data_IF_037265167774
#
_entry.id   IF_037265167774
#
_cell.length_a   1.000
_cell.length_b   1.000
_cell.length_c   1.000
_cell.angle_alpha   90.00
_cell.angle_beta   90.00
_cell.angle_gamma   90.00
#
_symmetry.space_group_name_H-M   'P 1'
#
loop_
_entity.id
_entity.type
_entity.pdbx_description
1 polymer ?
#
# COMPACT_ATOMS: atom_id res chain seq x y z
N UNK A 1 10.69 9.39 6.16
CA UNK A 1 11.45 10.60 6.55
C UNK A 1 10.54 12.15 6.50
N UNK A 2 10.86 12.62 7.34
CA UNK A 2 9.81 14.53 7.57
C UNK A 2 10.87 15.15 6.38
N UNK A 3 10.09 15.77 5.72
CA UNK A 3 10.02 17.30 5.51
C UNK A 3 11.13 17.06 3.87
N UNK A 4 10.98 15.08 3.58
CA UNK A 4 11.67 15.44 2.33
C UNK A 4 11.09 15.96 0.88
N UNK A 5 11.69 16.65 -0.15
CA UNK A 5 11.09 17.55 -0.74
C UNK A 5 10.37 19.13 -0.69
N UNK A 6 9.94 18.69 0.34
CA UNK A 6 8.68 20.17 0.89
C UNK A 6 9.57 21.38 1.80
N UNK A 7 10.50 20.72 2.66
CA UNK A 7 10.98 21.32 3.58
C UNK A 7 10.15 21.01 5.20
N UNK A 8 10.84 20.67 6.11
CA UNK A 8 10.61 20.45 7.49
C UNK A 8 9.04 20.81 7.87
N UNK A 9 8.18 20.36 8.56
CA UNK A 9 7.13 20.67 8.76
C UNK A 9 5.68 20.11 7.64
N UNK A 10 6.39 20.23 6.74
CA UNK A 10 5.40 19.77 5.77
C UNK A 10 5.12 18.65 4.92
N UNK A 11 5.78 17.36 5.22
CA UNK A 11 5.57 16.28 4.96
C UNK A 11 5.95 14.80 5.78
N UNK A 12 5.54 14.08 5.83
CA UNK A 12 5.82 12.40 5.82
C UNK A 12 5.21 11.90 5.07
N UNK A 13 6.28 10.87 4.83
CA UNK A 13 6.64 10.07 3.63
C UNK A 13 8.01 9.00 4.59
N UNK A 14 7.38 7.68 4.15
CA UNK A 14 8.01 6.24 4.41
C UNK A 14 8.13 5.36 2.75
N UNK A 15 9.42 4.93 3.25
CA UNK A 15 10.38 4.27 1.49
C UNK A 15 10.61 2.69 2.16
N UNK A 16 10.61 1.87 1.53
CA UNK A 16 10.26 0.38 1.41
C UNK A 16 11.36 0.09 0.19
N UNK A 17 12.46 -1.08 0.86
CA UNK A 17 13.27 -1.78 -0.03
C UNK A 17 12.83 -3.04 0.28
N UNK A 18 13.04 -4.36 -1.08
CA UNK A 18 13.10 -5.43 -0.81
C UNK A 18 14.25 -6.26 -1.56
N UNK A 19 15.24 -7.04 -0.96
CA UNK A 19 16.68 -7.74 -1.92
C UNK A 19 15.67 -8.85 -2.49
N UNK A 20 15.98 -9.40 -3.75
CA UNK A 20 15.85 -10.69 -4.07
C UNK A 20 16.86 -11.19 -4.37
N UNK A 21 17.17 -12.47 -3.21
CA UNK A 21 18.62 -12.79 -3.37
C UNK A 21 18.03 -14.09 -3.50
N UNK A 22 17.31 -14.96 -4.40
CA UNK A 22 17.37 -16.31 -5.00
C UNK A 22 16.49 -17.04 -3.71
N UNK A 23 16.77 -16.80 -2.46
CA UNK A 23 15.98 -17.62 -1.54
C UNK A 23 14.46 -17.78 -1.51
N UNK A 24 14.05 -19.13 -1.05
CA UNK A 24 12.91 -19.25 -0.79
C UNK A 24 11.64 -17.77 0.24
N UNK A 25 12.98 -17.15 1.63
CA UNK A 25 12.14 -16.41 2.37
C UNK A 25 12.14 -15.44 1.68
N UNK A 26 13.08 -15.19 0.56
CA UNK A 26 13.07 -13.50 0.21
C UNK A 26 11.67 -13.79 -0.60
N UNK A 27 11.80 -14.55 -1.38
CA UNK A 27 10.13 -14.78 -1.93
C UNK A 27 9.06 -14.47 -1.31
N UNK A 28 8.82 -15.22 -0.42
CA UNK A 28 7.91 -15.03 0.52
C UNK A 28 7.60 -13.73 0.93
N UNK A 29 8.61 -12.71 1.45
CA UNK A 29 8.56 -11.43 1.41
C UNK A 29 8.16 -10.68 0.13
N UNK A 30 9.07 -10.36 -0.75
CA UNK A 30 9.01 -9.97 -1.93
C UNK A 30 6.89 -9.98 -2.37
N UNK A 31 6.58 -11.24 -2.33
CA UNK A 31 4.85 -11.26 -2.61
C UNK A 31 4.17 -10.58 -1.73
N UNK A 32 4.38 -10.04 -0.46
CA UNK A 32 4.50 -10.08 0.61
C UNK A 32 4.21 -8.45 0.16
N UNK A 33 5.38 -8.04 0.60
CA UNK A 33 5.39 -6.32 0.58
C UNK A 33 5.23 -6.35 -1.27
N UNK A 34 5.26 -6.45 -2.30
CA UNK A 34 4.70 -5.86 -3.07
C UNK A 34 3.31 -5.28 -3.43
N UNK A 35 2.53 -7.22 -2.33
CA UNK A 35 0.70 -7.01 -2.54
C UNK A 35 0.66 -5.78 -1.58
N UNK A 36 1.58 -6.12 -0.14
CA UNK A 36 0.97 -4.50 0.79
C UNK A 36 1.48 -3.29 0.54
N UNK A 37 2.05 -3.23 -0.36
CA UNK A 37 2.62 -1.67 -0.34
C UNK A 37 1.83 -0.73 -0.98
N UNK A 38 1.46 -1.27 -2.73
CA UNK A 38 0.56 -0.31 -3.51
C UNK A 38 -1.03 -1.07 -3.09
N UNK A 39 -1.08 -1.58 -2.03
CA UNK A 39 -2.20 -2.19 -1.16
C UNK A 39 -2.76 -1.03 -0.55
N UNK A 40 -1.85 -0.82 0.45
CA UNK A 40 -1.94 0.71 0.74
C UNK A 40 -2.25 1.76 0.34
N UNK A 41 -1.75 2.02 -0.93
CA UNK A 41 -2.00 3.44 -1.70
C UNK A 41 -3.70 3.15 -2.16
N UNK A 42 -4.34 2.06 -2.35
CA UNK A 42 -5.67 1.47 -2.74
C UNK A 42 -6.28 1.47 -1.54
N UNK A 43 -6.11 1.39 -0.48
CA UNK A 43 -6.71 1.43 0.62
C UNK A 43 -7.05 2.78 1.00
N UNK A 44 -6.20 3.70 1.16
CA UNK A 44 -5.91 5.21 1.28
C UNK A 44 -6.59 6.06 0.61
N UNK A 45 -7.17 5.22 -0.61
CA UNK A 45 -7.96 6.46 -1.76
C UNK A 45 -9.09 5.64 -1.98
N UNK A 46 -9.10 4.54 -1.49
CA UNK A 46 -10.66 4.11 -1.09
C UNK A 46 -11.28 4.92 0.49
N UNK A 47 -10.80 5.08 1.38
CA UNK A 47 -11.11 5.80 2.69
C UNK A 47 -11.51 7.60 2.32
N UNK A 48 -10.45 7.97 1.41
CA UNK A 48 -11.00 9.05 1.12
C UNK A 48 -12.22 9.34 -0.25
N UNK A 49 -12.98 8.27 -0.65
CA UNK A 49 -13.77 8.39 -1.40
C UNK A 49 -13.89 8.47 -2.85
N UNK A 50 -12.49 7.90 -3.15
CA UNK A 50 -12.56 8.10 -4.93
C UNK A 50 -13.12 6.61 -5.31
N UNK A 51 -13.61 6.41 -6.22
CA UNK A 51 -14.42 5.16 -6.85
C UNK A 51 -13.74 4.77 -7.60
N UNK A 52 -12.57 4.97 -7.92
CA UNK A 52 -11.60 4.36 -8.70
C UNK A 52 -11.33 3.17 -8.35
N UNK A 53 -10.64 4.22 -6.84
CA UNK A 53 -10.17 2.99 -5.85
C UNK A 53 -10.71 1.95 -5.43
N UNK A 54 -11.87 1.93 -5.39
CA UNK A 54 -13.48 1.10 -4.90
C UNK A 54 -13.16 -0.13 -6.03
N UNK A 55 -13.39 0.41 -7.32
CA UNK A 55 -13.26 -0.41 -8.22
C UNK A 55 -12.15 -1.47 -8.55
N UNK A 56 -10.49 -0.35 -7.87
CA UNK A 56 -9.50 -1.09 -8.38
C UNK A 56 -9.47 -2.19 -7.02
N UNK A 57 -9.84 -1.93 -5.94
CA UNK A 57 -10.10 -2.98 -4.58
C UNK A 57 -10.85 -4.14 -5.08
N UNK A 58 -11.92 -3.94 -5.80
CA UNK A 58 -12.73 -5.17 -5.78
C UNK A 58 -11.92 -5.97 -6.98
N UNK A 59 -11.74 -5.63 -8.04
CA UNK A 59 -11.21 -6.07 -9.24
C UNK A 59 -9.82 -6.53 -8.47
N UNK A 60 -8.76 -6.10 -7.62
CA UNK A 60 -7.60 -7.14 -7.14
C UNK A 60 -7.82 -7.50 -5.87
N UNK A 61 -9.08 -7.58 -5.03
CA UNK A 61 -9.15 -8.33 -3.85
C UNK A 61 -8.59 -7.85 -2.89
N UNK A 62 -8.11 -6.49 -2.83
CA UNK A 62 -7.79 -5.91 -1.54
C UNK A 62 -8.81 -5.70 -0.53
N UNK A 63 -8.53 -6.22 0.55
CA UNK A 63 -9.95 -6.13 1.51
C UNK A 63 -10.00 -4.74 2.19
N UNK A 64 -11.62 -4.52 2.13
CA UNK A 64 -11.72 -3.11 2.73
C UNK A 64 -12.49 -3.26 4.18
N UNK A 65 -12.09 -3.33 5.56
CA UNK A 65 -13.36 -4.01 6.80
C UNK A 65 -14.44 -2.77 6.48
N UNK A 66 -14.23 -1.67 6.31
CA UNK A 66 -15.48 -0.96 6.21
C UNK A 66 -16.34 -0.87 5.74
N UNK A 67 -16.48 -1.77 4.49
CA UNK A 67 -17.55 -2.03 3.36
C UNK A 67 -17.72 -3.55 3.81
N UNK A 68 -17.44 -3.88 4.59
CA UNK A 68 -17.64 -5.52 4.94
C UNK A 68 -19.27 -5.19 5.84
N UNK A 69 -20.40 -6.17 5.55
CA UNK A 69 -21.35 -6.59 6.38
C UNK A 69 -20.91 -7.05 7.23
N UNK A 70 -21.43 -6.58 8.81
CA UNK A 70 -21.16 -7.01 9.92
C UNK A 70 -22.05 -8.47 10.46
#
# INVERSE_FOLDING_TARGET
HHGGGVGMGRSIHAGQVSVADGTKLAGEKIRRVLTNDPGMGVIRHVDAGYDIAESVAADKGVRVPMTEDN
#
